data_IF_064524007585
#
_entry.id   IF_064524007585
#
_cell.length_a   1.000
_cell.length_b   1.000
_cell.length_c   1.000
_cell.angle_alpha   90.00
_cell.angle_beta   90.00
_cell.angle_gamma   90.00
#
_symmetry.space_group_name_H-M   'P 1'
#
loop_
_entity.id
_entity.type
_entity.pdbx_description
1 polymer ?
#
# COMPACT_ATOMS: atom_id res chain seq x y z
N UNK A 1 -16.96 13.99 11.25
CA UNK A 1 -15.60 13.90 11.75
C UNK A 1 -15.15 12.61 12.12
N UNK A 2 -13.65 12.14 11.33
CA UNK A 2 -13.19 11.05 11.92
C UNK A 2 -12.21 11.04 13.22
N UNK A 3 -12.89 10.60 14.10
CA UNK A 3 -12.16 10.84 15.64
C UNK A 3 -10.70 10.43 15.26
N UNK A 4 -9.49 10.46 16.20
CA UNK A 4 -8.70 10.02 16.40
C UNK A 4 -7.82 8.37 15.99
N UNK A 5 -9.20 7.63 16.97
CA UNK A 5 -8.70 6.33 17.50
C UNK A 5 -9.71 5.91 16.17
N UNK A 6 -10.47 6.08 14.97
CA UNK A 6 -11.11 5.81 14.15
C UNK A 6 -10.47 5.67 12.16
N UNK A 7 -9.31 7.08 12.69
CA UNK A 7 -8.09 7.47 11.49
C UNK A 7 -7.11 6.54 11.91
N UNK A 8 -6.76 6.29 13.07
CA UNK A 8 -5.50 5.07 13.28
C UNK A 8 -5.62 3.74 12.59
N UNK A 9 -7.38 3.29 12.61
CA UNK A 9 -7.86 2.10 12.10
C UNK A 9 -7.76 2.05 10.51
N UNK A 10 -7.22 3.42 9.69
CA UNK A 10 -7.20 3.20 8.47
C UNK A 10 -6.13 3.52 7.85
N UNK A 11 -4.98 3.45 9.11
CA UNK A 11 -3.62 4.22 8.62
C UNK A 11 -3.02 2.99 8.26
N UNK A 12 -1.92 2.95 8.04
CA UNK A 12 -0.80 1.83 7.20
C UNK A 12 0.24 2.29 7.80
N UNK A 13 1.19 2.32 9.09
CA UNK A 13 1.92 3.28 9.24
C UNK A 13 3.52 3.21 8.82
N UNK A 14 4.34 3.40 8.36
CA UNK A 14 5.18 2.92 7.20
C UNK A 14 6.36 3.41 7.09
N UNK A 15 7.58 3.09 7.34
CA UNK A 15 8.74 2.68 7.30
C UNK A 15 9.59 2.01 6.04
N UNK A 16 9.59 2.20 5.30
CA UNK A 16 10.42 2.11 3.85
C UNK A 16 11.18 2.81 3.20
N UNK A 17 12.15 3.89 4.32
CA UNK A 17 13.32 4.78 3.53
C UNK A 17 14.51 3.67 3.70
N UNK A 18 15.44 3.68 2.51
CA UNK A 18 16.70 2.61 2.56
C UNK A 18 17.41 3.23 4.10
N UNK A 19 17.11 3.98 4.61
CA UNK A 19 18.37 3.78 5.95
C UNK A 19 17.43 3.67 7.18
N UNK A 20 16.19 2.40 7.00
CA UNK A 20 15.49 2.54 8.24
C UNK A 20 16.38 1.23 8.90
N UNK A 21 16.65 1.36 9.72
CA UNK A 21 17.19 0.34 11.25
C UNK A 21 16.51 -0.96 11.97
N UNK A 22 16.92 -1.52 12.26
CA UNK A 22 16.14 -2.38 13.16
C UNK A 22 15.41 -1.47 14.47
N UNK A 23 16.15 -0.43 15.36
CA UNK A 23 15.72 0.15 16.19
C UNK A 23 14.07 1.10 15.29
N UNK A 24 14.27 1.50 14.30
CA UNK A 24 13.74 2.52 13.82
C UNK A 24 12.14 1.63 13.50
N UNK A 25 12.40 0.05 13.24
CA UNK A 25 11.24 -0.98 13.06
C UNK A 25 10.58 -0.95 14.28
N UNK A 26 11.40 -1.21 15.45
CA UNK A 26 11.29 -1.57 16.70
C UNK A 26 9.69 -0.38 17.19
N UNK A 27 10.91 0.74 17.17
CA UNK A 27 9.57 1.76 17.63
C UNK A 27 8.34 1.95 16.84
N UNK A 28 8.60 1.58 15.28
CA UNK A 28 7.65 2.19 14.38
C UNK A 28 6.68 0.58 14.64
N UNK A 29 7.08 -0.35 15.13
CA UNK A 29 5.70 -1.29 15.89
C UNK A 29 5.54 -1.16 17.42
N UNK A 30 5.67 -0.33 18.27
CA UNK A 30 5.57 -0.07 19.10
C UNK A 30 4.57 1.25 19.10
N UNK A 31 5.03 2.42 18.42
CA UNK A 31 3.88 3.31 18.16
C UNK A 31 2.33 2.47 17.55
N UNK A 32 2.21 1.29 16.61
CA UNK A 32 1.53 0.79 15.86
C UNK A 32 0.65 -0.03 17.10
N UNK A 33 1.28 -0.55 18.14
CA UNK A 33 0.19 -0.56 19.06
C UNK A 33 0.04 0.09 19.82
N UNK A 34 0.36 1.00 20.28
CA UNK A 34 -0.12 2.48 20.70
C UNK A 34 -1.16 2.78 20.87
N UNK A 35 -1.24 3.27 19.15
CA UNK A 35 -2.16 3.98 18.64
C UNK A 35 -3.30 3.09 17.94
N UNK A 36 -3.05 2.00 18.27
CA UNK A 36 -3.95 0.74 17.11
C UNK A 36 -4.26 1.37 15.76
N UNK A 37 -2.56 1.79 15.30
CA UNK A 37 -2.62 1.40 13.69
C UNK A 37 -3.60 0.03 12.84
N UNK A 38 -3.60 0.09 11.57
CA UNK A 38 -4.45 -1.00 11.10
C UNK A 38 -2.90 -2.05 10.87
N UNK A 39 -2.18 -1.36 10.32
CA UNK A 39 -0.96 -2.07 10.02
C UNK A 39 0.55 -1.26 9.80
N UNK A 40 1.68 -1.51 10.12
CA UNK A 40 3.07 -1.52 9.71
C UNK A 40 3.10 -1.70 8.24
N UNK A 41 4.23 -1.23 7.52
CA UNK A 41 4.45 -1.38 6.08
C UNK A 41 6.09 -1.08 6.31
N UNK A 42 7.40 -1.95 6.23
CA UNK A 42 8.23 -2.35 5.94
C UNK A 42 9.07 -2.68 5.23
N UNK A 43 10.34 -2.59 4.74
CA UNK A 43 11.32 -3.37 3.65
C UNK A 43 11.09 -4.64 3.86
N UNK A 44 11.21 -5.68 2.67
CA UNK A 44 11.16 -6.94 2.91
C UNK A 44 12.15 -7.61 4.27
N UNK A 45 13.77 -7.03 3.98
CA UNK A 45 14.15 -7.40 5.33
C UNK A 45 14.04 -7.38 6.50
N UNK A 46 13.09 -6.72 6.76
CA UNK A 46 12.28 -6.28 8.40
C UNK A 46 11.20 -7.23 8.84
N UNK A 47 10.67 -7.94 7.90
CA UNK A 47 9.14 -8.80 8.39
C UNK A 47 9.14 -9.59 8.95
N UNK A 48 10.16 -10.51 8.65
CA UNK A 48 10.47 -11.43 10.18
C UNK A 48 10.36 -11.09 11.65
N UNK A 49 11.35 -9.92 11.72
CA UNK A 49 11.43 -8.91 12.91
C UNK A 49 10.22 -8.48 12.96
N UNK A 50 9.45 -7.40 12.07
CA UNK A 50 8.24 -7.22 12.44
C UNK A 50 6.95 -7.92 12.89
N UNK A 51 7.00 -9.33 12.03
CA UNK A 51 5.89 -10.45 12.55
C UNK A 51 6.22 -10.96 13.95
N UNK A 52 7.63 -11.30 14.47
CA UNK A 52 7.63 -11.21 15.80
C UNK A 52 7.90 -10.45 16.66
N UNK A 53 8.03 -9.18 16.61
CA UNK A 53 7.61 -7.77 17.68
C UNK A 53 5.73 -8.03 17.54
N UNK A 54 4.94 -8.10 16.88
CA UNK A 54 3.72 -7.55 16.75
C UNK A 54 3.21 -9.66 17.11
N UNK A 55 3.47 -10.31 16.98
CA UNK A 55 3.12 -11.70 17.43
C UNK A 55 1.98 -12.04 18.21
N UNK A 56 2.16 -10.93 19.11
CA UNK A 56 0.55 -10.63 20.35
C UNK A 56 -0.16 -9.86 20.27
N UNK A 57 0.01 -9.43 18.54
CA UNK A 57 -0.85 -8.42 18.93
C UNK A 57 -1.75 -8.36 17.54
N UNK A 58 -2.82 -9.27 17.43
CA UNK A 58 -3.36 -9.69 16.12
C UNK A 58 -4.44 -8.23 14.99
N UNK A 59 -4.24 -7.05 15.89
CA UNK A 59 -5.06 -6.25 15.75
C UNK A 59 -4.29 -5.09 14.37
N UNK A 60 -2.48 -5.21 14.59
CA UNK A 60 -1.98 -4.65 13.74
C UNK A 60 -1.17 -5.50 12.74
N UNK A 61 -1.84 -5.32 11.58
CA UNK A 61 -0.96 -6.33 10.03
C UNK A 61 0.56 -6.09 9.91
N UNK A 62 1.18 -6.63 9.27
CA UNK A 62 2.63 -6.59 8.69
C UNK A 62 2.30 -6.23 7.59
N UNK A 63 2.62 -5.61 6.94
CA UNK A 63 2.59 -5.38 5.86
C UNK A 63 3.81 -5.58 4.69
N UNK A 64 3.68 -5.64 3.88
CA UNK A 64 5.56 -5.33 2.99
C UNK A 64 5.01 -4.92 1.80
N UNK A 65 6.57 -4.61 1.25
CA UNK A 65 6.29 -4.08 -0.38
C UNK A 65 6.87 -4.79 -1.09
N UNK A 66 7.05 -5.59 -2.90
CA UNK A 66 7.29 -6.19 -3.38
C UNK A 66 7.22 -5.30 -5.30
N UNK A 67 8.63 -5.59 -5.64
CA UNK A 67 9.09 -5.56 -6.77
C UNK A 67 9.35 -3.68 -6.50
N UNK A 68 9.63 -3.11 -5.37
CA UNK A 68 9.70 -1.77 -4.95
C UNK A 68 10.85 -1.20 -4.78
N UNK A 69 10.60 0.12 -5.27
CA UNK A 69 9.55 1.03 -5.67
C UNK A 69 9.49 1.01 -7.13
N UNK A 70 10.31 0.59 -7.98
CA UNK A 70 9.76 1.02 -9.54
C UNK A 70 9.44 0.06 -10.63
N UNK A 71 8.86 -1.60 -9.84
CA UNK A 71 7.73 -2.40 -10.30
C UNK A 71 8.73 -2.96 -11.51
N UNK A 72 10.15 -2.52 -11.64
CA UNK A 72 10.99 -3.14 -12.90
C UNK A 72 11.75 -4.43 -12.81
N UNK A 73 10.79 -5.39 -11.82
CA UNK A 73 11.85 -6.64 -11.65
C UNK A 73 10.78 -7.62 -12.63
N UNK A 74 11.90 -8.54 -13.21
CA UNK A 74 10.79 -9.52 -14.07
C UNK A 74 9.98 -10.81 -12.74
N UNK A 75 8.80 -11.00 -13.74
CA UNK A 75 7.61 -11.52 -12.73
C UNK A 75 8.28 -12.42 -11.91
N UNK A 76 9.28 -13.52 -12.36
CA UNK A 76 9.33 -14.61 -11.28
C UNK A 76 10.21 -14.21 -10.17
N UNK A 77 11.05 -13.07 -10.32
CA UNK A 77 11.52 -12.30 -9.23
C UNK A 77 10.42 -12.00 -7.93
N UNK A 78 9.69 -10.61 -8.46
CA UNK A 78 8.24 -10.40 -7.97
C UNK A 78 7.49 -11.93 -7.03
N UNK A 79 7.50 -12.23 -7.65
CA UNK A 79 6.80 -13.86 -7.31
C UNK A 79 7.93 -14.81 -6.25
N UNK A 80 9.07 -14.83 -6.50
CA UNK A 80 9.65 -15.37 -5.14
C UNK A 80 9.74 -14.06 -4.39
N UNK A 81 10.23 -13.06 -4.20
CA UNK A 81 9.82 -11.67 -2.80
C UNK A 81 8.69 -12.15 -1.92
N UNK A 82 7.24 -11.95 -3.41
CA UNK A 82 6.30 -12.46 -2.38
C UNK A 82 6.38 -13.42 -1.55
N UNK A 83 6.13 -14.98 -2.02
CA UNK A 83 6.55 -15.75 -1.32
C UNK A 83 7.42 -16.02 -0.04
N UNK A 84 8.61 -15.27 -0.54
CA UNK A 84 9.76 -14.92 0.95
C UNK A 84 8.90 -14.22 2.06
N UNK A 85 8.52 -12.85 1.72
CA UNK A 85 7.46 -12.38 2.50
C UNK A 85 6.38 -12.82 3.26
N UNK A 86 5.44 -13.91 2.59
CA UNK A 86 4.81 -14.72 3.21
C UNK A 86 5.24 -15.60 4.41
N UNK A 87 6.68 -16.35 3.94
CA UNK A 87 6.81 -17.29 4.48
C UNK A 87 7.79 -16.56 6.03
N UNK A 88 7.73 -15.33 5.88
CA UNK A 88 8.39 -14.14 6.88
C UNK A 88 7.58 -13.59 7.58
N UNK A 89 6.04 -13.90 7.55
CA UNK A 89 4.68 -13.17 8.59
C UNK A 89 4.49 -12.20 8.00
N UNK A 90 4.35 -12.11 6.38
CA UNK A 90 3.90 -10.87 6.05
C UNK A 90 2.31 -11.30 5.65
N UNK A 91 1.10 -10.25 6.55
CA UNK A 91 0.13 -10.97 6.19
C UNK A 91 -1.04 -9.86 4.67
N UNK A 92 0.08 -8.84 4.26
CA UNK A 92 -0.22 -8.08 3.22
C UNK A 92 1.16 -7.49 2.52
N UNK A 93 0.76 -7.54 1.24
CA UNK A 93 1.81 -7.20 0.47
C UNK A 93 0.82 -5.56 -1.26
N UNK A 94 2.26 -4.49 -0.73
CA UNK A 94 2.26 -3.55 -1.25
C UNK A 94 2.74 -3.65 -2.74
N UNK A 95 2.37 -4.35 -3.92
CA UNK A 95 3.27 -5.06 -5.14
C UNK A 95 2.86 -3.76 -6.00
N UNK A 96 4.31 -3.12 -6.66
CA UNK A 96 4.33 -2.18 -7.95
C UNK A 96 4.29 -2.89 -9.07
N UNK A 97 2.77 -2.65 -9.72
CA UNK A 97 2.85 -3.12 -11.44
C UNK A 97 4.31 -2.49 -12.00
N UNK A 98 4.48 -3.70 -13.17
CA UNK A 98 5.22 -3.16 -14.11
C UNK A 98 5.38 -1.86 -14.65
N UNK A 99 5.45 -0.84 -14.48
CA UNK A 99 5.26 0.40 -15.01
C UNK A 99 5.74 0.57 -16.33
N UNK A 100 7.03 0.26 -16.96
CA UNK A 100 7.53 0.18 -17.56
C UNK A 100 6.86 -0.64 -19.23
N UNK A 101 6.62 -2.05 -18.23
CA UNK A 101 5.27 -2.42 -19.69
C UNK A 101 4.15 -1.92 -19.60
N UNK A 102 3.85 -0.90 -18.90
CA UNK A 102 2.16 -0.44 -19.42
C UNK A 102 2.22 1.26 -20.13
N UNK A 103 4.07 1.97 -20.24
CA UNK A 103 4.27 2.82 -21.04
C UNK A 103 4.98 1.99 -22.36
N UNK A 104 5.44 1.02 -22.40
CA UNK A 104 5.36 0.16 -24.08
C UNK A 104 3.85 -0.62 -24.31
N UNK A 105 2.60 -0.15 -23.65
CA UNK A 105 1.46 -0.84 -24.66
C UNK A 105 1.14 -2.30 -24.13
N UNK A 106 2.42 -2.97 -23.18
CA UNK A 106 2.07 -4.52 -22.66
C UNK A 106 1.33 -4.69 -21.64
N UNK A 107 0.31 -4.56 -21.77
CA UNK A 107 -0.70 -4.82 -20.96
C UNK A 107 -0.90 -6.15 -20.13
N UNK A 108 -1.00 -7.48 -21.76
CA UNK A 108 -0.51 -9.09 -21.00
C UNK A 108 0.23 -9.20 -20.39
N UNK A 109 1.37 -8.88 -20.59
CA UNK A 109 2.30 -8.78 -19.21
C UNK A 109 2.19 -8.71 -18.03
N UNK A 110 1.61 -6.96 -17.42
CA UNK A 110 0.77 -6.87 -16.14
C UNK A 110 -0.56 -7.84 -15.93
N UNK A 111 -1.09 -8.32 -16.40
CA UNK A 111 -2.02 -9.21 -16.28
C UNK A 111 -1.54 -10.29 -15.94
N UNK A 112 -0.47 -10.97 -16.57
CA UNK A 112 0.04 -12.46 -16.20
C UNK A 112 1.07 -11.80 -15.24
N UNK A 113 2.15 -11.13 -14.88
CA UNK A 113 2.48 -11.10 -13.44
C UNK A 113 1.82 -10.64 -12.40
N UNK A 114 0.22 -9.91 -12.41
CA UNK A 114 -0.70 -9.93 -11.44
C UNK A 114 -1.32 -11.44 -11.33
N UNK A 115 -1.42 -12.05 -12.26
CA UNK A 115 -2.48 -13.00 -11.86
C UNK A 115 -1.53 -14.29 -11.01
N UNK A 116 0.13 -14.22 -11.55
CA UNK A 116 1.25 -15.07 -10.88
C UNK A 116 1.40 -14.97 -9.54
N UNK A 117 1.47 -13.37 -9.04
CA UNK A 117 1.39 -12.81 -8.03
C UNK A 117 0.27 -13.32 -7.23
N UNK A 118 -1.16 -13.73 -7.18
CA UNK A 118 -2.30 -13.64 -6.65
C UNK A 118 -2.23 -15.40 -6.57
N UNK A 119 -1.54 -15.82 -7.51
CA UNK A 119 -1.93 -17.12 -7.58
C UNK A 119 -0.56 -17.58 -6.10
N UNK A 120 -0.11 -16.63 -5.24
CA UNK A 120 0.83 -17.51 -4.16
C UNK A 120 0.78 -16.50 -3.25
N UNK A 121 -0.90 -15.30 -3.01
CA UNK A 121 -1.12 -14.88 -2.23
C UNK A 121 -1.72 -15.69 -1.26
N UNK A 122 -1.96 -16.99 -1.48
CA UNK A 122 -2.24 -17.67 -0.24
C UNK A 122 -2.90 -16.82 0.89
N UNK A 123 -4.58 -16.13 0.12
CA UNK A 123 -4.65 -15.36 1.81
C UNK A 123 -4.30 -14.37 2.54
N UNK A 124 -2.99 -14.24 1.74
CA UNK A 124 -2.43 -12.67 2.15
C UNK A 124 -3.14 -11.48 1.44
N UNK A 125 -3.44 -10.27 1.91
CA UNK A 125 -3.81 -9.15 0.87
C UNK A 125 -3.20 -8.85 0.24
N UNK A 126 -3.37 -8.11 -1.35
CA UNK A 126 -2.64 -7.67 -2.19
C UNK A 126 -3.17 -6.44 -2.31
N UNK A 127 -2.06 -5.21 -2.47
CA UNK A 127 -2.60 -4.15 -2.95
C UNK A 127 -2.00 -3.70 -4.32
N UNK A 128 -1.91 -3.14 -5.28
CA UNK A 128 -1.66 -3.21 -6.46
C UNK A 128 -1.13 -1.38 -6.05
N UNK A 129 0.17 -1.50 -6.15
CA UNK A 129 0.60 0.21 -6.65
C UNK A 129 0.73 0.49 -8.46
N UNK A 130 -0.17 1.40 -8.47
CA UNK A 130 -0.58 1.45 -10.04
C UNK A 130 0.49 2.58 -10.35
N UNK A 131 1.16 3.26 -9.18
CA UNK A 131 2.28 5.06 -9.23
C UNK A 131 1.18 5.79 -10.07
N UNK A 132 0.31 6.64 -9.95
CA UNK A 132 -0.47 7.25 -10.70
C UNK A 132 0.52 8.74 -11.28
N UNK A 133 1.86 8.79 -10.42
CA UNK A 133 2.46 10.03 -11.14
C UNK A 133 2.87 9.77 -12.25
N UNK A 134 3.00 8.55 -12.80
CA UNK A 134 3.28 7.68 -14.28
C UNK A 134 2.28 8.20 -15.13
N UNK A 135 1.42 8.04 -14.60
CA UNK A 135 -0.06 7.43 -15.39
C UNK A 135 -0.85 8.12 -16.10
N UNK A 136 -1.16 8.14 -17.32
CA UNK A 136 -2.54 9.25 -18.04
C UNK A 136 -3.13 8.09 -17.44
N UNK A 137 -4.85 8.88 -18.08
CA UNK A 137 -6.12 8.56 -17.65
C UNK A 137 -6.41 7.05 -18.37
N UNK A 138 -6.06 6.88 -19.52
CA UNK A 138 -6.29 6.10 -20.22
C UNK A 138 -5.51 4.80 -19.64
N UNK A 139 -4.40 4.90 -19.36
CA UNK A 139 -3.60 3.84 -18.99
C UNK A 139 -3.99 3.64 -17.35
N UNK A 140 -4.13 4.36 -16.85
CA UNK A 140 -5.39 4.10 -15.24
C UNK A 140 -6.32 3.25 -15.31
N UNK A 141 -7.38 3.94 -16.67
CA UNK A 141 -8.40 2.70 -17.55
C UNK A 141 -8.11 1.30 -17.08
N UNK A 142 -6.91 1.26 -18.39
CA UNK A 142 -7.03 -0.69 -18.31
C UNK A 142 -6.14 -1.13 -17.01
N UNK A 143 -5.13 -0.54 -16.08
CA UNK A 143 -4.94 -0.96 -15.41
C UNK A 143 -5.90 -1.46 -14.23
N UNK A 144 -6.91 -0.39 -13.65
CA UNK A 144 -7.84 -0.75 -12.86
C UNK A 144 -8.77 -1.45 -13.12
N UNK A 145 -8.83 -1.88 -14.29
CA UNK A 145 -9.60 -3.07 -15.19
C UNK A 145 -9.01 -4.08 -15.22
N UNK A 146 -7.61 -4.30 -15.17
CA UNK A 146 -6.71 -5.62 -14.74
C UNK A 146 -6.67 -5.53 -13.69
N UNK A 147 -6.80 -5.02 -12.41
CA UNK A 147 -6.68 -5.18 -11.26
C UNK A 147 -7.87 -5.76 -10.70
N UNK A 148 -9.31 -5.12 -10.92
CA UNK A 148 -10.85 -5.78 -10.83
C UNK A 148 -10.93 -7.09 -11.35
N UNK A 149 -10.31 -7.26 -12.70
CA UNK A 149 -10.42 -8.74 -13.33
C UNK A 149 -9.41 -10.16 -12.31
N UNK A 150 -8.45 -9.34 -12.09
CA UNK A 150 -7.48 -10.30 -11.26
C UNK A 150 -7.93 -10.70 -9.90
N UNK A 151 -8.48 -9.87 -9.08
CA UNK A 151 -9.26 -9.69 -8.10
C UNK A 151 -8.39 -9.20 -6.66
N UNK A 152 -7.43 -8.17 -7.24
CA UNK A 152 -6.55 -7.39 -6.37
C UNK A 152 -7.36 -6.93 -5.35
N UNK A 153 -6.86 -6.86 -3.95
CA UNK A 153 -7.91 -6.48 -2.59
C UNK A 153 -8.41 -5.01 -2.50
N UNK A 154 -6.80 -4.38 -3.10
CA UNK A 154 -6.99 -2.58 -3.63
C UNK A 154 -6.14 -2.52 -4.40
N UNK A 155 -6.50 -1.10 -4.95
CA UNK A 155 -5.57 -0.30 -5.90
C UNK A 155 -4.67 0.80 -4.79
N UNK A 156 -3.74 0.93 -4.87
CA UNK A 156 -2.71 1.52 -4.17
C UNK A 156 -2.22 2.70 -5.25
N UNK A 157 -2.21 4.24 -4.74
CA UNK A 157 -2.10 5.71 -5.44
C UNK A 157 -0.83 5.19 -6.15
N UNK A 158 0.35 5.75 -4.87
CA UNK A 158 1.91 6.19 -4.96
C UNK A 158 2.57 5.34 -4.32
N UNK A 159 3.92 5.12 -4.23
CA UNK A 159 4.99 4.05 -3.81
C UNK A 159 5.97 5.50 -2.73
N UNK A 160 5.39 6.91 -2.93
CA UNK A 160 6.15 7.72 -2.62
C UNK A 160 7.79 8.03 -3.11
N UNK A 161 8.50 7.55 -4.27
CA UNK A 161 9.30 7.72 -4.66
C UNK A 161 8.96 8.47 -6.02
N UNK A 162 7.55 8.30 -6.84
CA UNK A 162 7.71 8.92 -7.61
C UNK A 162 7.70 9.91 -8.20
N UNK A 163 7.09 10.86 -9.10
CA UNK A 163 7.27 12.15 -9.78
C UNK A 163 6.72 13.09 -8.84
N UNK A 164 5.65 12.85 -7.94
CA UNK A 164 4.01 13.16 -7.52
C UNK A 164 4.10 12.27 -6.14
N UNK A 165 2.95 12.47 -5.33
CA UNK A 165 2.35 11.99 -4.78
C UNK A 165 1.10 12.13 -5.12
N UNK A 166 0.13 11.18 -3.78
CA UNK A 166 -1.79 11.07 -4.39
C UNK A 166 -1.96 12.75 -4.46
N UNK A 167 -3.29 12.75 -4.76
CA UNK A 167 -3.84 13.43 -5.13
C UNK A 167 -5.12 12.89 -5.16
N UNK A 168 -6.05 14.46 -4.53
CA UNK A 168 -7.96 13.71 -4.70
C UNK A 168 -8.26 13.09 -6.14
N UNK A 169 -8.30 13.42 -7.25
CA UNK A 169 -8.32 13.62 -8.40
C UNK A 169 -7.92 12.14 -8.61
N UNK A 170 -6.81 11.60 -8.28
CA UNK A 170 -6.35 10.38 -8.25
C UNK A 170 -7.10 9.56 -7.93
N UNK A 171 -8.10 9.14 -6.35
CA UNK A 171 -8.45 8.44 -5.76
C UNK A 171 -9.85 8.86 -6.41
N UNK A 172 -10.68 9.74 -6.61
CA UNK A 172 -11.83 9.85 -7.17
C UNK A 172 -12.21 8.99 -8.75
N UNK A 173 -10.80 9.34 -9.31
CA UNK A 173 -10.83 8.62 -10.97
C UNK A 173 -10.79 6.58 -10.47
N UNK A 174 -9.80 5.85 -9.33
CA UNK A 174 -9.99 5.00 -9.13
C UNK A 174 -10.89 4.44 -9.24
N UNK A 175 -12.23 4.98 -7.93
CA UNK A 175 -13.01 4.98 -7.34
C UNK A 175 -13.90 4.53 -8.86
N UNK A 176 -13.78 5.81 -9.32
CA UNK A 176 -15.05 5.62 -10.40
C UNK A 176 -14.53 4.60 -11.59
N UNK A 177 -13.35 3.92 -12.17
CA UNK A 177 -13.15 3.04 -12.90
C UNK A 177 -13.26 2.05 -12.39
N UNK A 178 -12.42 1.60 -10.82
CA UNK A 178 -13.10 0.27 -10.40
C UNK A 178 -14.22 0.02 -10.11
N UNK A 179 -15.14 0.90 -10.16
CA UNK A 179 -16.75 0.71 -9.58
C UNK A 179 -16.98 0.58 -8.60
N UNK A 180 -15.96 1.06 -7.39
CA UNK A 180 -15.75 0.22 -6.33
C UNK A 180 -16.30 -1.51 -5.30
N UNK A 181 -15.07 -1.86 -6.57
CA UNK A 181 -14.80 -3.85 -6.73
C UNK A 181 -13.85 -3.65 -5.99
N UNK A 182 -13.18 -2.96 -5.87
CA UNK A 182 -11.33 -3.14 -5.07
C UNK A 182 -11.24 -1.61 -4.17
N UNK A 183 -10.90 -2.22 -2.96
CA UNK A 183 -10.47 -1.02 -2.07
C UNK A 183 -9.24 0.10 -2.65
N UNK A 184 -9.14 1.16 -1.96
CA UNK A 184 -8.43 2.09 -2.34
C UNK A 184 -7.67 2.23 -0.87
N UNK A 185 -5.87 2.14 -1.62
CA UNK A 185 -4.71 2.49 -0.59
C UNK A 185 -4.55 3.83 -1.03
N UNK A 186 -4.83 5.41 -0.65
CA UNK A 186 -4.03 6.34 -0.75
C UNK A 186 -2.43 6.96 -0.16
N UNK A 187 -1.55 6.94 -0.42
CA UNK A 187 0.20 6.75 -0.33
C UNK A 187 0.63 8.14 -0.76
N UNK A 188 1.71 8.07 -0.20
CA UNK A 188 2.41 9.44 -1.04
C UNK A 188 2.39 11.03 -0.92
N UNK A 189 3.17 11.21 0.49
CA UNK A 189 2.76 13.22 0.84
C UNK A 189 1.36 13.55 2.08
N UNK A 190 0.87 12.38 2.14
CA UNK A 190 0.01 12.24 3.24
C UNK A 190 0.46 13.28 4.33
N UNK A 191 0.56 14.59 4.65
CA UNK A 191 0.99 15.05 6.37
C UNK A 191 0.51 15.39 7.52
N UNK A 192 -0.94 15.60 6.93
CA UNK A 192 -2.06 16.37 7.67
C UNK A 192 -3.30 15.87 8.01
N UNK A 193 -4.04 15.99 9.12
CA UNK A 193 -5.15 15.05 9.28
C UNK A 193 -6.15 16.05 7.74
N UNK A 194 -6.56 16.72 7.25
CA UNK A 194 -7.11 18.11 6.46
C UNK A 194 -6.62 16.93 5.14
N UNK A 195 -5.61 16.18 4.82
CA UNK A 195 -5.31 15.85 3.60
C UNK A 195 -5.90 14.30 3.35
N UNK A 196 -5.40 13.84 4.83
CA UNK A 196 -6.51 12.56 5.41
C UNK A 196 -7.87 12.33 5.05
N UNK A 197 -8.24 13.27 5.60
CA UNK A 197 -10.08 13.75 5.68
C UNK A 197 -10.35 13.95 3.80
N UNK A 198 -9.48 14.53 3.36
CA UNK A 198 -10.40 14.57 2.33
C UNK A 198 -9.51 13.43 1.46
N UNK A 199 -9.20 13.01 1.25
CA UNK A 199 -8.28 11.87 0.27
C UNK A 199 -9.80 10.48 1.00
N UNK A 200 -10.00 10.52 2.30
CA UNK A 200 -11.26 9.18 2.81
C UNK A 200 -12.25 9.60 1.90
N UNK A 201 -12.65 10.68 2.14
CA UNK A 201 -14.15 11.26 1.67
C UNK A 201 -14.18 11.12 0.25
N UNK A 202 -12.66 11.35 -0.72
CA UNK A 202 -12.46 11.09 -2.29
C UNK A 202 -13.14 9.35 -2.36
N UNK A 203 -12.58 8.30 -1.34
CA UNK A 203 -12.60 7.42 -1.36
C UNK A 203 -11.77 6.53 -1.16
N UNK A 204 -11.14 6.73 -0.66
CA UNK A 204 -9.99 6.00 -0.17
C UNK A 204 -10.32 5.49 1.63
N UNK A 205 -9.96 3.66 1.29
CA UNK A 205 -10.34 3.00 2.50
C UNK A 205 -8.82 2.30 3.40
N UNK A 206 -7.67 3.23 3.01
CA UNK A 206 -6.28 3.16 3.89
C UNK A 206 -5.61 4.04 3.13
N UNK A 207 -5.07 4.85 4.25
CA UNK A 207 -3.88 5.60 4.03
C UNK A 207 -2.74 5.15 4.41
N UNK A 208 -1.77 5.21 3.70
CA UNK A 208 -0.29 5.04 3.47
C UNK A 208 0.57 5.95 3.97
N UNK A 209 1.67 6.29 5.37
CA UNK A 209 2.10 7.59 5.04
C UNK A 209 3.17 7.18 6.83
N UNK A 210 4.36 7.77 6.56
CA UNK A 210 5.32 7.94 7.42
C UNK A 210 5.46 9.13 8.43
N UNK A 211 3.94 9.62 8.21
CA UNK A 211 3.78 10.87 8.89
C UNK A 211 2.01 10.67 9.30
N UNK A 212 1.84 9.40 10.17
CA UNK A 212 1.00 8.88 10.56
C UNK A 212 0.76 9.80 12.38
N UNK A 213 1.95 9.52 12.79
CA UNK A 213 1.82 10.71 14.01
C UNK A 213 1.11 12.17 14.14
N UNK A 214 1.53 12.53 13.16
CA UNK A 214 1.43 14.00 12.94
C UNK A 214 -0.36 13.72 12.39
N UNK A 215 -0.46 13.32 11.73
CA UNK A 215 -1.76 13.12 11.36
C UNK A 215 -2.51 13.32 11.76
N UNK A 216 -2.39 12.11 13.21
CA UNK A 216 -3.32 11.65 14.46
C UNK A 216 -3.47 12.82 15.43
N UNK A 217 -2.24 13.36 15.23
CA UNK A 217 -2.65 14.74 16.11
C UNK A 217 -3.30 16.04 15.94
N UNK A 218 -3.03 16.26 14.79
CA UNK A 218 -4.12 17.10 13.82
C UNK A 218 -5.65 16.16 14.41
N UNK A 219 -5.78 15.45 14.70
CA UNK A 219 -7.20 14.58 14.79
C UNK A 219 -8.02 14.92 15.73
N UNK A 220 -9.18 15.35 16.10
CA UNK A 220 -10.05 15.43 17.59
C UNK A 220 -10.02 14.38 18.18
N UNK A 221 -9.89 14.29 19.33
CA UNK A 221 -9.67 13.01 20.52
C UNK A 221 -10.90 11.59 20.34
N UNK A 222 -12.00 13.05 20.00
CA UNK A 222 -13.57 11.86 20.09
C UNK A 222 -13.64 12.15 18.49
#
# INVERSE_FOLDING_TARGET
>A
MISRKRLAELIDHTDVRPTATDADIRRLCDEAIKYGFRAICVQPCFVKLASRLLANDSRVKVCTVVGFPFGTNVTDVKVFEAKKAIDDGAEELDVVMNISMVKSGNYAYVEEELNRLMDVAAGTVIKLIIETGYLTVEEMGKICDIAVRAGVDYVKTCTGFGPRGVSLEDVELIKKLTKGKVGIKASGGIRTYEQAISLINAGATILGTSHSLKVLEGAPLE
#
